data_IF_851237886593
#
_entry.id   IF_851237886593
#
_cell.length_a   1.000
_cell.length_b   1.000
_cell.length_c   1.000
_cell.angle_alpha   90.00
_cell.angle_beta   90.00
_cell.angle_gamma   90.00
#
_symmetry.space_group_name_H-M   'P 1'
#
loop_
_entity.id
_entity.type
_entity.pdbx_description
1 polymer ?
#
# COMPACT_ATOMS: atom_id res chain seq x y z
N UNK A 1 46.46 -25.07 -36.60
CA UNK A 1 45.66 -24.51 -37.57
C UNK A 1 44.17 -24.44 -36.34
N UNK A 2 44.21 -23.56 -35.84
CA UNK A 2 43.15 -22.49 -35.17
C UNK A 2 41.64 -22.37 -36.12
N UNK A 3 40.59 -23.10 -35.61
CA UNK A 3 39.15 -22.91 -35.89
C UNK A 3 38.62 -22.17 -34.88
N UNK A 4 39.04 -21.10 -35.48
CA UNK A 4 37.58 -19.40 -35.20
C UNK A 4 36.23 -19.91 -35.11
N UNK A 5 35.56 -19.59 -33.39
CA UNK A 5 34.01 -19.47 -33.26
C UNK A 5 33.99 -18.33 -33.61
N UNK A 6 32.74 -17.82 -34.64
CA UNK A 6 32.46 -16.45 -34.46
C UNK A 6 30.85 -16.38 -33.22
N UNK A 7 31.33 -15.60 -32.63
CA UNK A 7 30.44 -15.38 -31.56
C UNK A 7 29.31 -13.93 -32.62
N UNK A 8 28.09 -14.48 -32.81
CA UNK A 8 27.36 -13.44 -33.30
C UNK A 8 27.00 -12.80 -32.14
N UNK A 9 27.10 -11.16 -32.37
CA UNK A 9 26.81 -10.48 -31.43
C UNK A 9 25.45 -9.63 -31.32
N UNK A 10 24.48 -9.99 -30.20
CA UNK A 10 23.55 -9.36 -30.27
C UNK A 10 23.64 -7.97 -29.57
N UNK A 11 23.39 -7.07 -30.27
CA UNK A 11 23.18 -5.55 -29.89
C UNK A 11 22.47 -5.86 -28.96
N UNK A 12 22.67 -5.24 -27.64
CA UNK A 12 21.50 -4.05 -26.78
C UNK A 12 21.03 -3.21 -26.96
N UNK A 13 19.92 -3.09 -27.84
CA UNK A 13 19.57 -1.40 -27.96
C UNK A 13 18.68 -1.10 -26.53
N UNK A 14 19.26 -0.10 -25.85
CA UNK A 14 19.09 1.20 -24.87
C UNK A 14 18.10 1.93 -24.87
N UNK A 15 16.70 1.51 -25.29
CA UNK A 15 15.68 2.69 -25.12
C UNK A 15 14.52 2.89 -24.22
N UNK A 16 14.87 3.55 -23.07
CA UNK A 16 13.82 3.55 -22.38
C UNK A 16 12.79 4.44 -22.11
N UNK A 17 11.45 3.82 -22.85
CA UNK A 17 10.62 4.77 -23.55
C UNK A 17 9.68 3.80 -24.23
N UNK A 18 9.15 2.73 -23.89
CA UNK A 18 7.97 2.07 -24.43
C UNK A 18 6.96 1.26 -23.20
N UNK A 19 5.49 2.15 -22.69
CA UNK A 19 4.87 1.44 -21.47
C UNK A 19 4.32 0.02 -22.56
N UNK A 20 4.91 -0.84 -21.76
CA UNK A 20 4.92 -2.28 -22.18
C UNK A 20 3.03 -2.06 -22.06
N UNK A 21 2.66 -2.49 -23.19
CA UNK A 21 1.06 -2.56 -23.18
C UNK A 21 0.41 -3.56 -22.02
N UNK A 22 -0.74 -3.09 -21.45
CA UNK A 22 -1.40 -4.53 -20.79
C UNK A 22 -1.28 -5.83 -21.14
N UNK A 23 -0.78 -6.51 -20.74
CA UNK A 23 -0.58 -8.49 -21.51
C UNK A 23 -2.42 -8.30 -21.89
N UNK A 24 -2.68 -7.97 -23.23
CA UNK A 24 -4.17 -8.29 -23.79
C UNK A 24 -3.89 -9.82 -23.44
N UNK A 25 -5.26 -9.85 -22.59
CA UNK A 25 -6.17 -11.88 -22.42
C UNK A 25 -6.68 -12.23 -23.06
N UNK A 26 -5.68 -11.85 -24.96
CA UNK A 26 -6.50 -12.76 -25.42
C UNK A 26 -5.40 -14.11 -25.57
N UNK A 27 -6.23 -15.01 -24.58
CA UNK A 27 -6.66 -16.74 -24.56
C UNK A 27 -6.72 -17.19 -22.97
N UNK A 28 -8.23 -17.33 -22.76
CA UNK A 28 -8.99 -17.25 -22.17
C UNK A 28 -10.37 -17.44 -22.39
N UNK A 29 -10.76 -18.75 -23.12
CA UNK A 29 -12.28 -19.04 -23.17
C UNK A 29 -12.82 -18.69 -21.90
N UNK A 30 -13.01 -18.95 -20.97
CA UNK A 30 -13.58 -18.50 -19.46
C UNK A 30 -13.95 -17.16 -19.32
N UNK A 31 -15.05 -16.85 -18.53
CA UNK A 31 -15.52 -15.89 -18.08
C UNK A 31 -14.16 -15.06 -17.26
N UNK A 32 -14.17 -13.85 -17.42
CA UNK A 32 -13.63 -12.62 -16.67
C UNK A 32 -14.52 -12.45 -15.15
N UNK A 33 -13.39 -11.66 -14.11
CA UNK A 33 -14.59 -11.11 -13.06
C UNK A 33 -15.66 -10.04 -13.83
N UNK A 34 -16.79 -9.74 -13.34
CA UNK A 34 -17.66 -8.78 -14.04
C UNK A 34 -18.78 -8.54 -13.28
N UNK A 35 -18.47 -7.19 -12.66
CA UNK A 35 -19.39 -6.46 -11.86
C UNK A 35 -20.87 -6.48 -12.06
N UNK A 36 -20.84 -6.26 -13.57
CA UNK A 36 -22.16 -5.74 -13.78
C UNK A 36 -23.28 -7.07 -13.43
N UNK A 37 -22.58 -8.63 -13.06
CA UNK A 37 -23.28 -9.66 -12.70
C UNK A 37 -23.72 -9.64 -11.33
N UNK A 38 -23.07 -8.59 -10.40
CA UNK A 38 -23.02 -8.63 -9.10
C UNK A 38 -24.28 -9.14 -8.41
N UNK A 39 -24.52 -10.41 -7.47
CA UNK A 39 -25.81 -10.52 -6.92
C UNK A 39 -25.72 -10.05 -5.33
N UNK A 40 -26.73 -9.15 -4.63
CA UNK A 40 -26.64 -8.76 -3.87
C UNK A 40 -28.04 -9.40 -2.96
N UNK A 41 -26.91 -9.91 -1.66
CA UNK A 41 -27.98 -10.47 -0.40
C UNK A 41 -27.76 -9.20 0.48
N UNK A 42 -28.44 -8.63 1.61
CA UNK A 42 -28.23 -7.56 2.57
C UNK A 42 -28.27 -8.40 3.69
N UNK A 43 -28.19 -8.09 4.79
CA UNK A 43 -28.01 -8.24 6.30
C UNK A 43 -29.62 -8.20 6.95
N UNK A 44 -30.15 -9.23 7.29
CA UNK A 44 -31.44 -8.91 8.16
C UNK A 44 -30.95 -8.20 9.67
N UNK A 45 -29.45 -8.48 9.66
CA UNK A 45 -29.64 -8.29 11.01
C UNK A 45 -27.64 -7.03 10.77
N UNK A 46 -27.90 -5.90 11.07
CA UNK A 46 -27.41 -4.99 10.29
C UNK A 46 -26.43 -5.08 12.27
N UNK A 47 -25.27 -4.44 12.32
CA UNK A 47 -24.64 -4.56 13.36
C UNK A 47 -24.59 -2.96 13.63
N UNK A 48 -24.34 -2.63 14.84
CA UNK A 48 -24.16 -1.49 15.62
C UNK A 48 -22.83 -0.66 15.42
N UNK A 49 -22.75 0.29 14.72
CA UNK A 49 -21.61 1.09 14.05
C UNK A 49 -21.11 2.01 16.10
N UNK A 50 -20.18 1.67 16.34
CA UNK A 50 -19.54 2.43 17.42
C UNK A 50 -19.62 3.68 17.63
N UNK A 51 -20.16 4.14 18.96
CA UNK A 51 -20.29 5.71 19.38
C UNK A 51 -18.73 6.08 19.10
N UNK A 52 -19.03 7.68 18.74
CA UNK A 52 -18.28 8.29 18.54
C UNK A 52 -16.94 8.36 19.79
N UNK A 53 -15.92 8.06 19.71
CA UNK A 53 -14.38 8.33 20.82
C UNK A 53 -14.51 7.04 20.57
N UNK A 54 -14.85 5.90 20.65
CA UNK A 54 -14.55 4.37 20.09
C UNK A 54 -13.18 4.67 19.05
N UNK A 55 -11.72 4.05 19.98
CA UNK A 55 -10.60 3.74 19.06
C UNK A 55 -10.56 2.15 18.72
N UNK A 56 -10.50 2.14 17.15
CA UNK A 56 -10.53 0.61 16.96
C UNK A 56 -8.79 0.14 16.91
N UNK A 57 -8.40 0.75 17.82
CA UNK A 57 -6.68 0.15 17.99
C UNK A 57 -6.98 -1.02 19.17
N UNK A 58 -8.48 -1.03 19.87
CA UNK A 58 -8.56 -2.08 20.67
C UNK A 58 -8.90 -3.45 19.84
N UNK A 59 -9.44 -3.01 19.17
CA UNK A 59 -10.52 -4.34 18.10
C UNK A 59 -10.29 -3.99 16.82
N UNK A 60 -9.26 -5.22 15.97
CA UNK A 60 -9.04 -5.07 14.60
C UNK A 60 -10.05 -5.92 13.76
N UNK A 61 -10.98 -6.56 14.54
CA UNK A 61 -11.94 -7.57 13.99
C UNK A 61 -13.43 -6.37 13.66
N UNK A 62 -13.41 -5.15 13.82
CA UNK A 62 -15.35 -4.42 13.79
C UNK A 62 -15.00 -4.30 12.21
N UNK A 63 -15.89 -5.19 11.38
CA UNK A 63 -15.93 -5.16 10.51
C UNK A 63 -17.60 -4.52 10.06
N UNK A 64 -17.78 -3.93 8.45
CA UNK A 64 -19.19 -3.58 7.88
C UNK A 64 -20.23 -4.93 8.17
N UNK A 65 -21.01 -4.28 7.32
CA UNK A 65 -21.76 -5.31 7.60
C UNK A 65 -21.72 -6.48 6.33
N UNK A 66 -21.36 -5.95 5.37
CA UNK A 66 -21.65 -6.94 4.10
C UNK A 66 -20.09 -7.19 3.83
N UNK A 67 -19.49 -8.27 2.64
CA UNK A 67 -18.79 -8.14 2.10
C UNK A 67 -18.72 -8.47 0.64
N UNK A 68 -17.78 -8.54 -0.40
CA UNK A 68 -18.06 -8.82 -1.29
C UNK A 68 -16.89 -10.56 -1.88
N UNK A 69 -17.73 -11.41 -2.17
CA UNK A 69 -17.18 -12.72 -2.55
C UNK A 69 -16.91 -13.18 -3.88
N UNK A 70 -16.24 -13.49 -4.33
CA UNK A 70 -16.03 -13.86 -6.13
C UNK A 70 -15.01 -15.39 -6.03
N UNK A 71 -15.94 -16.14 -6.52
CA UNK A 71 -15.34 -17.66 -6.97
C UNK A 71 -14.62 -17.98 -7.83
N UNK A 72 -13.78 -18.32 -8.34
CA UNK A 72 -12.70 -19.00 -9.54
C UNK A 72 -12.49 -20.08 -9.38
N UNK A 73 -13.01 -20.87 -10.77
CA UNK A 73 -12.18 -22.30 -10.93
C UNK A 73 -11.36 -22.36 -11.88
N UNK A 74 -10.66 -22.90 -12.45
CA UNK A 74 -9.62 -23.14 -14.02
C UNK A 74 -10.54 -23.99 -15.09
N UNK A 75 -11.55 -24.40 -14.31
CA UNK A 75 -12.86 -25.12 -15.38
C UNK A 75 -13.68 -24.03 -16.11
N UNK A 76 -14.56 -23.04 -14.92
CA UNK A 76 -15.58 -22.23 -15.32
C UNK A 76 -14.87 -20.46 -15.66
N UNK A 77 -13.84 -20.19 -15.43
CA UNK A 77 -13.48 -18.79 -14.67
C UNK A 77 -13.78 -18.38 -13.53
N UNK A 78 -13.70 -17.54 -13.45
CA UNK A 78 -14.89 -16.14 -12.56
C UNK A 78 -16.40 -16.27 -12.57
N UNK A 79 -16.74 -16.75 -10.90
CA UNK A 79 -18.36 -17.09 -11.10
C UNK A 79 -18.74 -15.24 -11.24
N UNK A 80 -20.46 -15.63 -10.83
CA UNK A 80 -20.74 -14.65 -10.49
C UNK A 80 -20.55 -13.77 -9.05
N UNK A 81 -20.07 -12.58 -9.15
CA UNK A 81 -19.65 -12.27 -7.96
C UNK A 81 -20.99 -11.91 -7.04
N UNK A 82 -20.40 -12.22 -5.48
CA UNK A 82 -22.06 -11.58 -4.60
C UNK A 82 -21.60 -10.71 -3.86
N UNK A 83 -22.63 -9.87 -3.38
CA UNK A 83 -22.43 -8.66 -2.20
C UNK A 83 -23.46 -9.95 -1.30
N UNK A 84 -22.55 -9.72 0.27
CA UNK A 84 -23.21 -10.63 1.31
C UNK A 84 -23.35 -10.51 2.46
N UNK A 85 -23.94 -10.91 3.26
CA UNK A 85 -23.52 -10.22 4.78
C UNK A 85 -21.92 -11.16 5.57
N UNK A 86 -21.32 -9.95 6.01
CA UNK A 86 -20.09 -10.72 6.71
C UNK A 86 -20.11 -12.03 7.14
N UNK A 87 -19.08 -12.52 7.50
CA UNK A 87 -19.25 -14.11 7.76
C UNK A 87 -18.11 -14.75 7.28
N UNK A 88 -17.79 -16.14 8.42
CA UNK A 88 -16.89 -16.74 7.79
C UNK A 88 -16.77 -17.95 6.78
N UNK A 89 -15.81 -17.93 5.94
CA UNK A 89 -15.36 -18.97 5.04
C UNK A 89 -15.45 -20.45 6.01
N UNK A 90 -16.14 -21.22 4.60
CA UNK A 90 -15.70 -22.76 4.58
C UNK A 90 -14.93 -23.22 3.75
N UNK A 91 -13.68 -23.54 4.24
CA UNK A 91 -12.48 -24.02 3.28
C UNK A 91 -11.64 -25.24 3.68
N UNK A 92 -11.44 -26.05 2.99
CA UNK A 92 -10.75 -27.26 2.98
C UNK A 92 -9.49 -27.21 3.77
N UNK A 93 -9.68 -27.93 5.29
CA UNK A 93 -7.56 -27.82 5.40
C UNK A 93 -6.79 -27.87 4.96
N UNK A 94 -7.00 -28.59 3.10
CA UNK A 94 -6.17 -28.91 2.24
C UNK A 94 -5.62 -27.89 1.76
N UNK A 95 -6.71 -26.74 1.38
CA UNK A 95 -6.69 -25.68 0.97
C UNK A 95 -4.91 -24.96 1.09
N UNK A 96 -4.58 -24.80 -0.46
CA UNK A 96 -3.24 -24.32 -0.89
C UNK A 96 -2.69 -22.87 0.22
N UNK A 97 -3.60 -21.93 0.44
CA UNK A 97 -3.41 -20.83 0.81
C UNK A 97 -3.03 -20.87 2.55
N UNK A 98 -3.50 -22.32 3.23
CA UNK A 98 -3.19 -22.59 4.55
C UNK A 98 -1.99 -22.99 4.88
N UNK A 99 -1.29 -24.03 3.56
CA UNK A 99 -0.10 -24.68 4.01
C UNK A 99 1.20 -23.79 3.18
N UNK A 100 0.60 -23.26 2.15
CA UNK A 100 1.63 -22.54 1.49
C UNK A 100 2.01 -21.05 0.24
N UNK A 101 1.00 -20.57 1.90
CA UNK A 101 0.81 -18.67 2.13
C UNK A 101 0.67 -18.25 -0.05
N UNK A 102 -0.18 -19.50 -0.28
CA UNK A 102 -1.13 -19.00 -1.80
C UNK A 102 -2.15 -17.86 -1.80
N UNK A 103 -1.66 -16.62 -1.10
CA UNK A 103 -2.53 -15.46 -0.71
C UNK A 103 -1.35 -14.14 -1.20
N UNK A 104 -2.93 -13.02 -1.85
CA UNK A 104 -2.26 -11.59 -1.70
C UNK A 104 -3.22 -10.74 -1.26
N UNK A 105 -3.33 -9.96 -0.90
CA UNK A 105 -4.65 -8.66 -0.91
C UNK A 105 -4.06 -7.34 -1.10
N UNK A 106 -4.60 -6.08 -0.79
CA UNK A 106 -4.39 -4.92 -0.83
C UNK A 106 -4.91 -3.93 0.06
N UNK A 107 -4.81 -2.61 0.01
CA UNK A 107 -4.98 -1.53 1.17
C UNK A 107 -5.29 -0.57 1.03
N UNK A 108 -6.36 -0.17 1.35
CA UNK A 108 -6.86 1.12 0.40
C UNK A 108 -8.06 1.95 1.94
N UNK A 109 -8.11 2.79 1.76
CA UNK A 109 -8.99 4.06 2.76
C UNK A 109 -10.45 4.05 1.82
N UNK A 110 -11.56 4.26 2.58
CA UNK A 110 -12.26 5.26 1.69
C UNK A 110 -12.89 6.60 2.92
N UNK A 111 -12.97 7.74 2.97
CA UNK A 111 -12.82 8.86 3.17
C UNK A 111 -14.13 9.33 2.77
N UNK A 112 -14.93 9.82 4.14
CA UNK A 112 -15.98 10.75 4.24
C UNK A 112 -15.35 12.20 4.83
N UNK A 113 -15.82 12.65 3.02
CA UNK A 113 -15.31 13.94 3.18
C UNK A 113 -16.15 15.33 3.94
N UNK A 114 -15.59 16.34 3.94
CA UNK A 114 -16.00 17.65 4.74
C UNK A 114 -17.23 17.91 3.71
N UNK A 115 -17.33 18.06 2.45
CA UNK A 115 -18.28 17.98 2.16
C UNK A 115 -19.39 17.07 1.98
N UNK A 116 -19.81 15.96 2.84
CA UNK A 116 -20.05 14.76 3.46
C UNK A 116 -20.14 14.00 2.08
N UNK A 117 -18.99 13.89 1.35
CA UNK A 117 -19.28 12.59 -0.05
C UNK A 117 -17.84 11.66 0.28
N UNK A 118 -18.77 10.69 0.16
CA UNK A 118 -17.63 9.48 -0.02
C UNK A 118 -16.32 9.23 -1.04
N UNK A 119 -15.36 8.90 -0.78
CA UNK A 119 -14.58 8.40 -1.63
C UNK A 119 -13.47 7.66 -1.76
N UNK A 120 -13.06 6.99 -3.01
CA UNK A 120 -11.79 6.32 -2.66
C UNK A 120 -10.67 7.00 -2.90
N UNK A 121 -9.63 6.81 -2.64
CA UNK A 121 -8.13 7.57 -3.17
C UNK A 121 -7.31 6.77 -3.98
N UNK A 122 -7.20 6.80 -5.29
CA UNK A 122 -6.37 6.40 -6.68
C UNK A 122 -6.58 4.85 -6.59
N UNK A 123 -8.06 4.32 -6.03
CA UNK A 123 -8.45 2.97 -6.09
C UNK A 123 -7.85 2.07 -7.37
N UNK A 124 -7.62 2.51 -8.11
CA UNK A 124 -7.09 2.10 -10.01
C UNK A 124 -5.98 1.20 -9.97
N UNK A 125 -4.78 2.55 -8.87
CA UNK A 125 -3.27 1.96 -8.70
C UNK A 125 -3.80 0.84 -8.18
N UNK A 126 -3.96 0.69 -6.81
CA UNK A 126 -4.54 -1.02 -5.76
C UNK A 126 -4.68 -2.03 -6.47
N UNK A 127 -6.03 -1.93 -7.30
CA UNK A 127 -6.12 -2.75 -8.56
C UNK A 127 -5.32 -3.18 -9.22
N UNK A 128 -4.19 -2.28 -9.73
CA UNK A 128 -3.43 -2.84 -11.01
C UNK A 128 -2.47 -3.34 -9.81
N UNK A 129 -1.97 -2.95 -8.82
CA UNK A 129 -0.95 -3.70 -7.87
C UNK A 129 -1.28 -5.06 -7.67
N UNK A 130 -3.05 -5.57 -7.02
CA UNK A 130 -3.97 -6.61 -6.81
C UNK A 130 -3.17 -7.78 -7.93
N UNK A 131 -3.54 -7.37 -9.14
CA UNK A 131 -3.39 -7.81 -10.12
C UNK A 131 -1.73 -8.55 -10.52
N UNK A 132 -1.10 -7.60 -10.37
CA UNK A 132 0.39 -7.89 -10.38
C UNK A 132 0.95 -8.77 -9.35
N UNK A 133 0.03 -8.83 -8.03
CA UNK A 133 0.78 -9.67 -6.59
C UNK A 133 -0.23 -10.99 -7.30
N UNK A 134 -1.21 -11.25 -7.50
CA UNK A 134 -2.43 -12.46 -7.67
C UNK A 134 -1.81 -13.16 -8.82
N UNK A 135 -0.84 -12.68 -9.85
CA UNK A 135 -0.28 -13.35 -11.49
C UNK A 135 0.90 -13.67 -10.88
N UNK A 136 1.25 -12.83 -9.92
CA UNK A 136 2.90 -13.41 -9.37
C UNK A 136 2.70 -14.85 -8.68
N UNK A 137 2.30 -14.76 -7.99
CA UNK A 137 1.94 -16.10 -7.06
C UNK A 137 0.95 -17.27 -7.57
N UNK A 138 0.82 -17.15 -9.22
CA UNK A 138 -0.19 -17.58 -9.82
C UNK A 138 -1.31 -17.75 -9.60
N UNK A 139 -2.37 -17.21 -9.01
CA UNK A 139 -3.72 -17.18 -8.63
C UNK A 139 -4.44 -16.47 -10.25
N UNK A 140 -5.56 -16.75 -10.46
CA UNK A 140 -6.36 -16.36 -11.55
C UNK A 140 -6.12 -14.44 -11.75
N UNK A 141 -5.66 -14.29 -12.90
CA UNK A 141 -5.80 -12.80 -13.37
C UNK A 141 -7.50 -12.46 -13.34
N UNK A 142 -7.21 -11.06 -13.07
CA UNK A 142 -9.08 -9.98 -13.08
C UNK A 142 -8.79 -9.37 -14.13
N UNK A 143 -10.04 -8.32 -14.46
CA UNK A 143 -9.89 -7.05 -15.09
C UNK A 143 -9.63 -5.96 -13.43
N UNK A 144 -9.04 -5.21 -13.47
CA UNK A 144 -8.50 -4.51 -11.97
C UNK A 144 -9.92 -3.53 -12.43
N UNK A 145 -10.23 -2.35 -13.38
CA UNK A 145 -11.22 -2.21 -13.09
C UNK A 145 -13.17 -2.68 -12.59
N UNK A 146 -12.83 -3.68 -12.66
CA UNK A 146 -14.10 -4.66 -12.65
C UNK A 146 -14.24 -4.67 -11.12
N UNK A 147 -12.81 -5.12 -10.56
CA UNK A 147 -12.62 -4.76 -8.94
C UNK A 147 -13.27 -3.71 -8.46
N UNK A 148 -12.34 -2.95 -9.19
CA UNK A 148 -13.08 -1.30 -8.49
C UNK A 148 -14.46 -0.91 -8.54
N UNK A 149 -15.19 -1.95 -9.58
CA UNK A 149 -16.56 -1.21 -9.06
C UNK A 149 -16.99 -2.42 -8.33
N UNK A 150 -16.54 -3.55 -8.12
CA UNK A 150 -17.05 -4.26 -6.91
C UNK A 150 -16.95 -3.59 -5.39
N UNK A 151 -15.17 -2.95 -5.37
CA UNK A 151 -15.50 -2.16 -4.44
C UNK A 151 -16.21 -0.46 -3.79
N UNK A 152 -16.71 -0.23 -5.18
CA UNK A 152 -17.61 1.06 -5.20
C UNK A 152 -18.74 0.55 -4.77
N UNK A 153 -19.12 -0.56 -5.51
CA UNK A 153 -20.85 -1.50 -4.95
C UNK A 153 -20.49 -1.51 -3.61
N UNK A 154 -19.82 -1.71 -2.71
CA UNK A 154 -19.40 -2.19 -1.44
C UNK A 154 -19.85 -0.94 -0.54
N UNK A 155 -19.10 -0.19 -0.88
CA UNK A 155 -19.02 1.19 0.15
C UNK A 155 -19.99 2.07 -0.57
N UNK A 156 -20.63 2.15 -1.49
CA UNK A 156 -21.81 2.74 -1.54
C UNK A 156 -22.86 1.86 -0.66
N UNK A 157 -22.90 0.67 -0.31
CA UNK A 157 -23.67 -0.02 0.69
C UNK A 157 -23.43 0.57 1.99
N UNK A 158 -22.25 -0.30 2.37
CA UNK A 158 -22.14 0.36 3.70
C UNK A 158 -21.50 1.80 4.39
N UNK A 159 -21.03 2.43 3.52
CA UNK A 159 -20.34 3.46 3.78
C UNK A 159 -20.93 4.48 4.63
N UNK A 160 -22.32 4.85 3.97
CA UNK A 160 -22.97 5.46 4.72
C UNK A 160 -23.59 5.71 5.97
N UNK A 161 -23.92 4.08 6.21
CA UNK A 161 -24.32 3.93 7.90
C UNK A 161 -22.64 4.15 8.42
N UNK A 162 -22.16 3.36 7.98
CA UNK A 162 -20.43 3.16 8.85
C UNK A 162 -19.41 4.40 8.80
N UNK A 163 -19.72 5.36 7.79
CA UNK A 163 -18.63 6.23 7.75
C UNK A 163 -20.06 7.83 8.11
N UNK A 164 -20.62 7.69 9.36
CA UNK A 164 -21.52 8.74 9.33
C UNK A 164 -21.07 10.47 9.39
N UNK A 165 -19.81 10.57 9.76
CA UNK A 165 -19.29 11.81 10.10
C UNK A 165 -18.10 12.33 9.36
N UNK A 166 -18.24 13.36 8.82
CA UNK A 166 -16.93 14.09 8.09
C UNK A 166 -15.27 14.01 8.78
N UNK A 167 -14.52 13.68 7.61
CA UNK A 167 -13.48 14.01 8.52
C UNK A 167 -12.91 12.50 8.92
N UNK A 168 -13.34 11.27 8.57
CA UNK A 168 -13.56 10.09 9.11
C UNK A 168 -13.11 8.97 7.95
N UNK A 169 -12.40 7.84 8.07
CA UNK A 169 -12.30 6.89 7.18
C UNK A 169 -12.68 5.42 7.78
N UNK A 170 -12.49 4.42 6.71
CA UNK A 170 -12.32 3.38 7.07
C UNK A 170 -11.84 2.38 6.27
N UNK A 171 -10.89 1.02 6.35
CA UNK A 171 -9.94 0.68 6.01
C UNK A 171 -10.62 -0.39 4.91
N UNK A 172 -10.18 -0.88 3.71
CA UNK A 172 -11.34 -2.36 2.49
C UNK A 172 -9.84 -3.13 2.58
N UNK A 173 -10.34 -3.60 2.54
CA UNK A 173 -9.64 -5.37 2.15
C UNK A 173 -9.49 -5.75 1.17
N UNK A 174 -8.89 -5.93 -0.13
CA UNK A 174 -9.52 -6.81 -0.81
C UNK A 174 -8.47 -7.69 -0.77
N UNK A 175 -8.74 -9.34 -0.82
CA UNK A 175 -7.93 -10.31 -1.08
C UNK A 175 -8.32 -11.41 -1.93
N UNK A 176 -7.22 -12.06 -2.18
CA UNK A 176 -7.43 -12.90 -3.07
C UNK A 176 -6.23 -14.28 -2.60
N UNK A 177 -7.24 -15.71 -1.84
CA UNK A 177 -6.56 -17.17 -1.89
C UNK A 177 -6.80 -17.90 -2.70
N UNK A 178 -5.91 -18.86 -2.41
CA UNK A 178 -6.30 -20.22 -3.42
C UNK A 178 -6.93 -21.23 -2.20
N UNK A 179 -8.25 -21.77 -2.42
CA UNK A 179 -9.12 -22.34 -2.03
C UNK A 179 -9.10 -23.62 -2.40
N UNK A 180 -8.20 -24.18 -3.92
CA UNK A 180 -8.47 -25.19 -4.08
C UNK A 180 -7.67 -26.36 -2.66
N UNK A 181 -8.27 -27.87 -2.70
CA UNK A 181 -7.75 -28.44 -2.15
C UNK A 181 -7.04 -29.45 -2.26
N UNK A 182 -5.51 -29.57 -2.19
CA UNK A 182 -4.81 -30.16 -2.78
C UNK A 182 -3.17 -29.64 -1.74
N UNK A 183 -2.71 -30.49 -1.37
CA UNK A 183 -1.29 -30.52 -0.70
C UNK A 183 -0.49 -30.89 -1.50
N UNK A 184 -0.50 -30.83 -2.75
CA UNK A 184 0.68 -30.70 -3.54
C UNK A 184 1.39 -29.46 -4.22
N UNK A 185 2.60 -29.03 -4.57
CA UNK A 185 2.70 -28.24 -4.50
C UNK A 185 2.38 -27.49 -5.66
N UNK A 186 1.50 -26.87 -6.46
CA UNK A 186 1.13 -26.51 -7.60
C UNK A 186 0.10 -25.75 -8.08
N UNK A 187 0.35 -25.28 -9.22
CA UNK A 187 -0.85 -23.84 -9.78
C UNK A 187 -2.22 -24.28 -9.00
N UNK A 188 -2.80 -23.32 -8.24
CA UNK A 188 -4.14 -23.52 -7.20
C UNK A 188 -5.38 -23.56 -8.64
N UNK A 189 -6.04 -24.45 -8.72
CA UNK A 189 -7.21 -24.86 -9.60
C UNK A 189 -8.39 -24.06 -9.27
N UNK A 190 -8.94 -23.47 -8.24
CA UNK A 190 -9.82 -22.93 -7.51
C UNK A 190 -9.35 -21.37 -6.42
N UNK A 191 -9.99 -20.92 -6.28
CA UNK A 191 -9.64 -19.39 -5.76
C UNK A 191 -10.85 -18.54 -5.52
N UNK A 192 -10.69 -17.65 -4.19
CA UNK A 192 -11.24 -16.86 -3.74
C UNK A 192 -10.92 -15.52 -3.59
N UNK A 193 -12.00 -14.64 -4.52
CA UNK A 193 -11.53 -13.30 -4.06
C UNK A 193 -12.46 -12.65 -3.40
N UNK A 194 -12.32 -11.83 -2.02
CA UNK A 194 -13.13 -11.24 -1.21
C UNK A 194 -13.06 -9.63 -1.01
N UNK A 195 -13.61 -9.07 -0.65
CA UNK A 195 -13.39 -8.01 -0.41
C UNK A 195 -14.36 -7.46 1.02
N UNK A 196 -13.26 -6.76 2.43
CA UNK A 196 -13.94 -7.02 3.56
C UNK A 196 -13.52 -5.03 3.65
N UNK A 197 -14.33 -4.14 4.79
CA UNK A 197 -14.45 -2.85 4.98
C UNK A 197 -14.40 -3.47 6.65
N UNK A 198 -13.34 -2.64 7.40
CA UNK A 198 -13.39 -2.72 8.67
C UNK A 198 -13.15 -0.89 9.01
N UNK A 199 -13.08 -1.14 10.67
CA UNK A 199 -12.68 0.22 11.28
C UNK A 199 -11.48 0.16 11.37
N UNK A 200 -10.63 0.84 11.44
CA UNK A 200 -8.98 1.30 11.99
C UNK A 200 -8.47 2.37 12.21
N UNK A 201 -7.71 1.97 13.01
CA UNK A 201 -6.95 3.58 13.86
C UNK A 201 -6.26 4.44 13.23
N UNK A 202 -6.16 5.58 13.67
CA UNK A 202 -5.69 6.54 13.20
C UNK A 202 -3.95 6.38 13.52
N UNK A 203 -3.02 6.01 12.74
CA UNK A 203 -1.81 5.91 13.26
C UNK A 203 -0.66 7.08 13.10
N UNK A 204 -1.43 8.22 12.71
CA UNK A 204 -0.50 9.17 11.73
C UNK A 204 -0.18 10.35 13.07
N UNK A 205 -0.14 9.98 14.14
CA UNK A 205 -0.89 11.27 15.27
C UNK A 205 0.96 11.50 16.03
N UNK A 206 1.69 10.67 16.51
CA UNK A 206 2.75 10.39 16.91
C UNK A 206 4.32 10.33 15.65
N UNK A 207 5.02 10.41 15.93
CA UNK A 207 6.33 9.98 15.68
C UNK A 207 6.79 8.95 15.62
N UNK A 208 7.09 8.37 14.86
CA UNK A 208 7.77 6.86 14.71
C UNK A 208 9.24 6.90 15.22
N UNK A 209 9.38 5.67 16.31
CA UNK A 209 11.34 5.64 16.10
C UNK A 209 11.39 4.07 15.48
N UNK A 210 12.28 4.31 14.75
CA UNK A 210 12.66 2.99 14.01
C UNK A 210 14.15 1.78 14.63
N UNK A 211 14.04 0.94 14.69
CA UNK A 211 15.12 0.25 14.42
C UNK A 211 15.51 -0.43 13.65
N UNK A 212 16.77 -0.09 12.92
CA UNK A 212 17.55 -0.88 11.98
C UNK A 212 17.55 -2.35 12.24
N UNK A 213 17.11 -2.85 11.18
CA UNK A 213 17.49 -4.54 11.09
C UNK A 213 18.73 -4.56 10.95
N UNK A 214 19.63 -5.78 11.56
CA UNK A 214 21.03 -6.27 11.71
C UNK A 214 21.17 -7.48 11.14
N UNK A 215 22.52 -7.20 10.90
CA UNK A 215 23.11 -9.27 10.27
C UNK A 215 22.44 -9.33 9.10
N UNK A 216 21.72 -11.23 8.97
CA UNK A 216 20.95 -11.80 8.43
C UNK A 216 19.53 -11.25 8.47
N UNK A 217 18.96 -10.30 8.73
CA UNK A 217 17.39 -9.68 8.75
C UNK A 217 17.03 -9.17 7.67
N UNK A 218 16.45 -9.74 6.66
CA UNK A 218 15.82 -8.86 5.29
C UNK A 218 14.32 -9.12 5.66
N UNK A 219 13.22 -8.23 4.81
CA UNK A 219 12.36 -8.36 4.25
C UNK A 219 12.29 -8.68 2.73
N UNK A 220 13.12 -9.19 2.37
CA UNK A 220 13.07 -9.35 0.92
C UNK A 220 14.48 -9.24 -0.14
N UNK A 221 14.79 -10.20 -1.14
CA UNK A 221 15.85 -9.95 -1.73
C UNK A 221 15.73 -10.03 -3.12
N UNK A 222 16.66 -9.36 -4.02
CA UNK A 222 16.47 -9.68 -5.71
C UNK A 222 16.14 -10.71 -5.93
N UNK A 223 15.16 -10.98 -6.82
CA UNK A 223 14.73 -12.00 -7.37
C UNK A 223 13.80 -12.97 -6.37
N UNK A 224 13.21 -12.32 -5.51
CA UNK A 224 12.28 -12.65 -4.47
C UNK A 224 11.03 -11.97 -4.85
N UNK A 225 9.99 -11.51 -3.88
CA UNK A 225 8.63 -11.09 -4.90
C UNK A 225 8.50 -9.80 -3.55
N UNK A 226 9.35 -9.07 -3.24
CA UNK A 226 9.19 -7.90 -1.74
C UNK A 226 8.59 -7.02 -2.91
N UNK A 227 8.41 -7.07 -4.08
CA UNK A 227 7.35 -5.86 -4.41
C UNK A 227 6.05 -6.09 -5.14
N UNK A 228 5.78 -7.45 -4.50
CA UNK A 228 4.19 -7.83 -4.36
C UNK A 228 3.62 -7.80 -3.20
N UNK A 229 2.25 -7.34 -3.12
CA UNK A 229 1.76 -7.48 -1.76
C UNK A 229 0.87 -9.21 -1.29
N UNK A 230 2.10 -9.79 -1.38
CA UNK A 230 1.97 -11.17 -1.13
C UNK A 230 1.68 -11.44 0.56
N UNK A 231 1.03 -12.29 1.23
CA UNK A 231 1.21 -12.85 3.08
C UNK A 231 2.48 -12.98 3.26
N UNK A 232 2.97 -13.69 2.53
CA UNK A 232 4.23 -14.44 3.10
C UNK A 232 5.56 -13.28 3.38
N UNK A 233 4.84 -12.13 2.47
CA UNK A 233 5.98 -11.33 2.93
C UNK A 233 5.79 -9.97 4.35
N UNK A 234 5.13 -10.77 5.18
CA UNK A 234 4.49 -10.25 6.33
C UNK A 234 4.60 -11.01 7.30
N UNK A 235 4.31 -12.40 7.61
CA UNK A 235 4.48 -13.32 8.20
C UNK A 235 6.10 -13.65 9.34
N UNK A 236 6.89 -13.72 8.61
CA UNK A 236 8.22 -13.99 9.02
C UNK A 236 8.58 -12.61 9.33
N UNK A 237 8.04 -11.55 9.17
CA UNK A 237 8.45 -9.93 9.60
C UNK A 237 8.04 -9.95 10.77
N UNK A 238 7.11 -10.54 11.72
CA UNK A 238 6.08 -10.58 12.83
C UNK A 238 7.15 -10.45 14.08
N UNK A 239 7.86 -11.76 14.03
CA UNK A 239 9.03 -11.57 15.14
C UNK A 239 9.85 -10.82 15.28
N UNK A 240 10.49 -10.34 14.55
CA UNK A 240 11.31 -9.09 14.54
C UNK A 240 10.97 -8.08 15.03
N UNK A 241 9.46 -7.49 14.68
CA UNK A 241 8.63 -6.16 15.09
C UNK A 241 8.32 -6.58 16.41
N UNK A 242 7.74 -7.61 17.17
CA UNK A 242 7.45 -8.03 18.23
C UNK A 242 8.72 -7.18 19.41
N UNK A 243 10.06 -7.88 18.78
CA UNK A 243 11.59 -7.56 19.45
C UNK A 243 11.85 -6.36 19.43
N UNK A 244 11.49 -5.84 18.66
CA UNK A 244 11.55 -4.50 18.12
C UNK A 244 10.42 -3.60 19.15
N UNK A 245 9.41 -4.21 19.22
CA UNK A 245 8.59 -3.23 20.04
C UNK A 245 8.68 -3.71 21.59
N UNK A 246 9.01 -4.37 22.29
CA UNK A 246 9.52 -4.66 23.43
C UNK A 246 10.88 -3.83 23.56
N UNK A 247 11.71 -3.53 22.57
CA UNK A 247 13.11 -2.74 22.88
C UNK A 247 12.22 -0.76 22.69
N UNK A 248 10.88 -0.40 22.60
CA UNK A 248 10.42 0.64 22.53
C UNK A 248 10.14 0.92 21.04
N UNK A 249 10.41 0.67 20.51
CA UNK A 249 10.30 1.21 18.49
C UNK A 249 9.25 0.80 18.34
N UNK A 250 8.32 1.50 17.44
CA UNK A 250 7.21 1.45 16.89
C UNK A 250 7.34 0.27 15.55
N UNK A 251 8.87 0.26 14.87
CA UNK A 251 8.58 -0.26 13.93
C UNK A 251 10.03 -0.47 13.54
N UNK A 252 10.84 -1.63 12.15
CA UNK A 252 12.03 -2.07 11.83
C UNK A 252 11.93 -0.98 10.67
N UNK A 253 13.09 -0.44 10.82
CA UNK A 253 13.88 0.02 8.98
C UNK A 253 14.26 -1.40 8.50
N UNK A 254 13.97 -1.59 7.73
CA UNK A 254 14.83 -2.75 7.09
C UNK A 254 16.10 -2.23 5.90
N UNK A 255 16.67 -3.07 6.61
CA UNK A 255 18.25 -2.43 5.68
C UNK A 255 18.91 -4.34 4.14
N UNK A 256 19.38 -3.79 3.69
CA UNK A 256 19.79 -4.49 2.95
C UNK A 256 21.06 -5.01 2.22
N UNK A 257 21.43 -5.61 2.29
CA UNK A 257 22.93 -6.26 1.62
C UNK A 257 24.08 -5.31 3.07
N UNK A 258 25.09 -6.05 2.64
CA UNK A 258 26.81 -5.36 3.32
C UNK A 258 26.47 -4.25 3.76
N UNK A 259 26.20 -3.04 3.04
CA UNK A 259 26.44 -2.18 3.01
C UNK A 259 24.88 -1.46 3.54
N UNK A 260 24.36 -1.86 4.28
CA UNK A 260 22.57 -1.46 4.95
C UNK A 260 21.97 -0.55 4.05
N UNK A 261 21.63 -0.62 2.41
CA UNK A 261 20.73 -0.45 1.65
C UNK A 261 19.43 0.02 3.04
N UNK A 262 19.09 0.90 2.98
CA UNK A 262 17.73 1.58 3.55
C UNK A 262 16.58 0.99 2.14
N UNK A 263 15.58 0.26 2.94
CA UNK A 263 14.64 0.27 2.07
C UNK A 263 12.99 0.17 2.70
N UNK A 264 12.60 0.08 3.62
CA UNK A 264 11.33 0.20 4.09
C UNK A 264 11.28 0.45 5.14
N UNK A 265 10.30 0.99 6.31
CA UNK A 265 10.13 1.34 7.31
C UNK A 265 7.90 0.45 7.92
N UNK A 266 9.17 -0.53 8.04
CA UNK A 266 7.68 -1.77 8.52
C UNK A 266 7.14 -1.87 7.13
N UNK A 267 6.04 -1.91 7.07
CA UNK A 267 5.28 -2.17 5.80
C UNK A 267 4.87 -0.87 4.86
N UNK A 268 5.63 0.33 5.07
CA UNK A 268 5.32 1.47 4.51
C UNK A 268 7.32 2.01 3.91
N UNK A 269 7.04 2.43 2.57
CA UNK A 269 8.01 3.63 2.45
C UNK A 269 8.99 4.59 3.02
N UNK A 270 9.96 4.37 2.83
CA UNK A 270 10.78 5.61 3.81
C UNK A 270 11.19 6.51 3.00
N UNK A 271 11.48 7.45 3.34
CA UNK A 271 11.78 9.06 2.82
C UNK A 271 12.49 9.86 3.65
N UNK A 272 13.50 10.43 3.39
CA UNK A 272 14.57 11.31 3.94
C UNK A 272 14.92 12.45 3.52
N UNK A 273 14.77 13.62 3.78
CA UNK A 273 15.02 14.87 3.24
C UNK A 273 16.33 15.60 4.36
N UNK A 274 17.17 15.73 3.00
CA UNK A 274 18.46 16.23 3.67
C UNK A 274 19.39 17.30 2.72
N UNK A 275 20.21 17.62 3.05
CA UNK A 275 20.93 18.77 2.36
C UNK A 275 22.63 17.97 1.92
N UNK A 276 22.28 17.86 0.73
CA UNK A 276 23.58 17.10 -0.49
C UNK A 276 24.83 17.51 0.04
N UNK A 277 25.77 17.11 0.20
CA UNK A 277 27.25 17.67 0.66
C UNK A 277 27.76 18.28 -0.16
N UNK A 278 27.34 17.67 -1.31
CA UNK A 278 28.30 17.87 -2.81
C UNK A 278 28.07 19.67 -3.11
N UNK A 279 26.27 19.23 -3.93
CA UNK A 279 25.80 20.35 -4.18
C UNK A 279 25.21 21.73 -3.37
N UNK A 280 24.90 20.92 -2.11
CA UNK A 280 24.44 21.94 -1.13
C UNK A 280 22.64 22.04 -1.20
N UNK A 281 21.65 21.48 -2.19
CA UNK A 281 20.85 21.30 -2.33
C UNK A 281 19.54 20.69 -1.11
N UNK A 282 18.67 20.74 -0.95
CA UNK A 282 18.15 19.48 -0.77
C UNK A 282 17.69 18.62 -1.18
N UNK A 283 17.61 17.54 -1.19
CA UNK A 283 17.29 16.54 -1.85
C UNK A 283 16.24 15.36 -0.81
N UNK A 284 15.03 15.47 -1.33
CA UNK A 284 14.15 14.22 -0.70
C UNK A 284 14.18 12.83 -1.71
N UNK A 285 14.90 11.64 -0.74
CA UNK A 285 15.12 10.51 -1.47
C UNK A 285 14.42 9.58 -0.86
N UNK A 286 14.48 8.62 -1.79
CA UNK A 286 13.42 7.46 -1.61
C UNK A 286 14.23 6.10 -2.20
N UNK A 287 14.16 4.80 -1.90
CA UNK A 287 14.98 3.95 -2.73
C UNK A 287 13.93 3.36 -3.73
N UNK A 288 15.03 3.15 -4.73
CA UNK A 288 14.34 3.05 -6.29
C UNK A 288 13.21 1.48 -6.17
N UNK A 289 12.50 1.08 -7.15
CA UNK A 289 11.84 0.52 -7.33
C UNK A 289 12.79 -0.86 -8.48
N UNK A 290 13.71 -0.55 -9.13
CA UNK A 290 14.32 -1.03 -10.14
C UNK A 290 15.10 -2.50 -9.43
N UNK A 291 15.18 -2.94 -8.47
CA UNK A 291 15.48 -3.91 -8.08
C UNK A 291 14.65 -4.75 -7.05
N UNK A 292 12.93 -4.78 -7.51
CA UNK A 292 11.92 -5.11 -7.39
C UNK A 292 12.24 -5.61 -5.43
N UNK A 293 12.75 -5.15 -4.45
CA UNK A 293 12.82 -4.86 -3.23
C UNK A 293 11.79 -4.66 -2.61
N UNK A 294 11.77 -2.93 -2.83
CA UNK A 294 10.41 -2.61 -2.27
C UNK A 294 8.92 -2.57 -2.69
N UNK A 295 7.84 -2.50 -1.88
CA UNK A 295 6.81 -2.52 -2.48
C UNK A 295 6.66 -0.92 -3.38
N UNK A 296 5.76 -1.07 -4.15
CA UNK A 296 5.29 0.25 -5.12
C UNK A 296 4.28 0.89 -4.95
N UNK A 297 4.32 2.09 -3.31
CA UNK A 297 3.75 2.48 -2.67
C UNK A 297 2.58 3.33 -3.15
N UNK A 298 1.35 3.00 -2.87
CA UNK A 298 0.14 4.17 -3.69
C UNK A 298 0.63 5.66 -2.87
N UNK A 299 0.45 5.98 -1.91
CA UNK A 299 1.54 6.54 -0.80
C UNK A 299 2.59 7.03 -1.29
N UNK A 300 3.82 6.11 -1.71
CA UNK A 300 4.84 7.02 -1.93
C UNK A 300 4.83 7.54 -3.56
N UNK A 301 4.40 7.06 -4.71
CA UNK A 301 3.91 7.21 -5.22
C UNK A 301 3.11 8.81 -5.76
N UNK A 302 2.20 8.48 -4.99
CA UNK A 302 1.87 10.22 -4.76
C UNK A 302 2.61 11.30 -4.11
N UNK A 303 3.29 10.81 -2.51
CA UNK A 303 4.49 11.84 -2.56
C UNK A 303 5.25 12.57 -3.08
N UNK A 304 5.75 11.64 -4.38
CA UNK A 304 6.83 11.80 -5.75
C UNK A 304 6.07 12.66 -6.14
N UNK A 305 4.96 12.29 -7.02
CA UNK A 305 4.04 13.47 -7.56
C UNK A 305 3.72 15.03 -7.20
N UNK A 306 3.89 14.53 -5.77
CA UNK A 306 3.56 15.80 -5.12
C UNK A 306 4.24 16.88 -4.85
N UNK A 307 5.57 15.87 -4.79
CA UNK A 307 7.16 17.28 -4.47
C UNK A 307 7.53 17.24 -5.59
N UNK A 308 7.19 16.47 -6.85
CA UNK A 308 7.39 17.16 -8.16
C UNK A 308 6.99 18.13 -8.74
N UNK A 309 5.62 18.40 -8.53
CA UNK A 309 4.91 19.06 -8.81
C UNK A 309 4.90 20.76 -8.18
N UNK A 310 4.52 20.36 -6.61
CA UNK A 310 4.90 21.03 -5.53
C UNK A 310 6.12 22.17 -4.81
N UNK A 311 7.38 21.52 -5.45
CA UNK A 311 8.40 21.73 -4.25
C UNK A 311 9.65 21.56 -4.94
N UNK A 312 9.91 21.18 -6.27
CA UNK A 312 11.49 21.63 -7.30
C UNK A 312 11.19 22.63 -7.90
N UNK A 313 10.50 24.18 -7.39
CA UNK A 313 10.59 25.40 -7.77
C UNK A 313 10.63 26.41 -6.49
N UNK A 314 11.71 27.06 -6.80
CA UNK A 314 12.04 28.21 -5.71
C UNK A 314 10.45 29.06 -5.80
N UNK A 315 10.43 29.24 -4.20
CA UNK A 315 8.58 30.09 -4.25
C UNK A 315 7.53 29.21 -4.29
N UNK A 316 7.55 28.15 -4.66
CA UNK A 316 6.21 27.14 -5.39
C UNK A 316 5.25 27.47 -3.94
N UNK A 317 6.22 27.35 -2.50
CA UNK A 317 5.07 27.13 -1.39
C UNK A 317 6.31 28.20 -0.51
N UNK A 318 5.29 28.78 0.13
CA UNK A 318 5.55 29.94 0.97
C UNK A 318 6.24 29.22 2.37
N UNK A 319 7.82 29.63 2.64
CA UNK A 319 8.79 29.08 3.79
C UNK A 319 9.31 28.49 3.73
N UNK A 320 9.58 27.26 2.34
CA UNK A 320 10.11 26.30 1.65
C UNK A 320 10.91 26.29 0.60
N UNK A 321 12.43 25.84 0.99
CA UNK A 321 13.65 26.11 -0.03
C UNK A 321 12.79 25.00 -1.06
N UNK A 322 13.45 25.05 -2.35
CA UNK A 322 12.97 23.60 -3.28
C UNK A 322 13.97 22.80 -2.58
N UNK A 323 13.44 21.49 -3.48
CA UNK A 323 14.60 20.25 -3.31
C UNK A 323 14.21 19.81 -4.54
N UNK A 324 15.58 18.64 -4.76
CA UNK A 324 15.31 17.71 -5.56
C UNK A 324 14.90 16.11 -4.98
N UNK A 325 13.79 15.79 -5.94
CA UNK A 325 13.35 14.55 -5.50
C UNK A 325 13.94 13.47 -6.65
N UNK A 326 14.70 12.52 -5.50
CA UNK A 326 15.76 11.44 -5.78
C UNK A 326 15.46 9.88 -5.31
N UNK A 327 15.16 8.97 -6.53
CA UNK A 327 15.03 7.79 -6.11
C UNK A 327 15.94 7.27 -6.60
N UNK A 328 16.72 6.78 -5.63
CA UNK A 328 18.41 5.85 -5.62
C UNK A 328 18.41 4.92 -4.49
N UNK A 329 19.49 3.95 -4.84
CA UNK A 329 20.07 3.67 -3.34
C UNK A 329 21.00 4.07 -2.74
N UNK A 330 20.45 4.36 -1.44
CA UNK A 330 21.28 4.78 -0.40
C UNK A 330 21.38 4.14 1.19
N UNK A 331 22.54 4.39 2.05
CA UNK A 331 22.91 3.41 3.01
C UNK A 331 22.37 4.43 4.09
N UNK A 332 22.17 3.39 5.16
CA UNK A 332 22.42 3.99 7.22
C UNK A 332 23.61 4.62 7.00
N UNK A 333 24.73 4.42 6.62
CA UNK A 333 25.66 5.15 6.57
C UNK A 333 25.70 6.53 6.00
N UNK A 334 24.92 6.40 5.14
CA UNK A 334 24.74 7.76 4.62
C UNK A 334 23.66 8.73 5.67
N UNK A 335 22.95 8.28 5.88
CA UNK A 335 21.80 8.96 6.95
C UNK A 335 22.41 9.38 8.06
N UNK A 336 23.65 8.42 8.63
CA UNK A 336 24.28 8.86 9.62
C UNK A 336 25.18 9.70 9.73
N UNK A 337 25.96 9.56 8.84
CA UNK A 337 27.00 11.19 8.24
C UNK A 337 26.08 12.46 8.13
N UNK A 338 25.18 12.14 7.25
CA UNK A 338 24.05 13.30 7.35
C UNK A 338 24.03 13.63 8.15
N UNK A 339 23.41 13.22 9.26
CA UNK A 339 23.05 13.78 11.08
C UNK A 339 24.36 14.14 11.50
N UNK A 340 25.02 13.47 11.39
CA UNK A 340 26.81 14.01 11.98
C UNK A 340 27.33 15.62 11.52
N UNK A 341 26.72 15.77 10.33
CA UNK A 341 27.30 17.02 9.31
C UNK A 341 26.23 17.96 10.07
N UNK A 342 25.57 17.47 10.45
CA UNK A 342 24.14 18.80 10.53
C UNK A 342 23.10 19.08 9.50
N UNK A 343 23.62 18.09 8.49
CA UNK A 343 22.29 18.30 6.86
C UNK A 343 21.54 17.35 7.15
N UNK A 344 20.74 16.58 7.67
CA UNK A 344 19.73 16.14 7.92
C UNK A 344 18.88 16.90 8.36
N UNK A 345 17.40 16.89 7.78
CA UNK A 345 16.05 17.55 7.63
C UNK A 345 15.10 16.79 8.19
N UNK A 346 14.81 16.14 7.63
CA UNK A 346 13.66 15.78 7.71
C UNK A 346 13.61 13.76 7.50
N UNK A 347 12.70 13.15 8.14
CA UNK A 347 12.12 11.57 7.22
C UNK A 347 11.05 11.07 8.32
N UNK A 348 10.48 10.47 6.99
CA UNK A 348 9.09 10.22 6.96
C UNK A 348 8.72 8.67 6.43
N UNK A 349 7.75 7.97 7.11
CA UNK A 349 7.13 6.88 6.51
C UNK A 349 6.04 7.56 5.62
N UNK A 350 5.98 6.14 4.65
CA UNK A 350 4.63 6.64 4.08
C UNK A 350 4.03 5.60 3.47
N UNK A 351 2.93 5.28 3.50
CA UNK A 351 1.69 4.24 3.09
C UNK A 351 0.61 3.79 3.69
N UNK A 352 -0.16 2.87 2.93
CA UNK A 352 -1.71 3.77 3.38
C UNK A 352 -2.34 3.70 5.03
N UNK A 353 -1.86 2.47 5.54
CA UNK A 353 -2.07 2.52 6.86
C UNK A 353 -1.54 3.91 7.83
N UNK A 354 -0.65 4.47 7.96
CA UNK A 354 0.08 5.45 8.64
C UNK A 354 -0.23 6.40 7.68
N UNK A 355 -0.18 6.26 6.20
CA UNK A 355 -0.47 7.88 5.98
C UNK A 355 1.24 8.13 5.52
N UNK A 356 0.92 9.72 6.17
CA UNK A 356 2.80 10.20 6.34
C UNK A 356 2.64 10.51 7.70
N UNK A 357 3.91 9.71 8.54
CA UNK A 357 4.58 9.82 9.62
C UNK A 357 6.02 10.32 9.49
N UNK A 358 6.08 11.24 10.52
CA UNK A 358 7.56 11.58 10.74
C UNK A 358 7.91 10.31 11.76
N UNK A 359 9.45 10.14 11.22
CA UNK A 359 10.44 9.41 11.81
C UNK A 359 11.32 10.44 12.72
N UNK A 360 11.46 10.21 14.20
CA UNK A 360 11.97 10.69 15.11
C UNK A 360 13.38 10.21 15.35
N UNK A 361 13.50 9.34 15.13
CA UNK A 361 14.31 8.29 15.46
C UNK A 361 15.24 7.03 14.58
N UNK A 362 16.12 6.78 14.30
CA UNK A 362 16.62 5.60 13.56
C UNK A 362 17.63 5.10 14.79
N UNK A 363 17.51 3.95 14.91
CA UNK A 363 18.39 2.93 15.81
C UNK A 363 19.20 2.07 15.24
N UNK A 364 20.46 2.19 15.06
CA UNK A 364 21.47 1.54 14.40
C UNK A 364 22.55 1.65 14.45
N UNK A 365 23.80 0.49 14.64
CA UNK A 365 24.42 -0.11 15.11
C UNK A 365 24.71 0.29 16.42
N UNK A 366 23.84 0.55 17.53
CA UNK A 366 24.17 1.03 18.85
C UNK A 366 24.10 2.44 19.33
N UNK A 367 23.42 3.05 18.04
CA UNK A 367 23.45 4.38 18.14
C UNK A 367 22.53 4.82 17.64
N UNK A 368 21.95 5.72 18.26
CA UNK A 368 20.66 6.67 17.85
C UNK A 368 20.80 8.40 17.08
N UNK A 369 20.27 7.51 15.40
CA UNK A 369 20.43 8.67 14.50
C UNK A 369 18.78 9.67 14.62
N UNK A 370 19.34 10.99 15.52
CA UNK A 370 18.02 11.53 15.73
C UNK A 370 17.66 12.68 14.40
N UNK A 371 16.23 12.37 13.91
CA UNK A 371 15.70 13.12 12.85
C UNK A 371 15.12 14.68 13.36
N UNK A 372 16.04 15.42 12.64
CA UNK A 372 15.30 16.92 13.58
C UNK A 372 14.01 17.55 13.30
N UNK A 373 12.98 16.92 12.46
CA UNK A 373 12.38 17.61 11.83
C UNK A 373 11.70 19.06 12.03
N UNK A 374 12.45 19.97 11.75
CA UNK A 374 12.79 21.46 12.62
C UNK A 374 10.94 21.84 11.97
N UNK A 375 10.56 22.86 12.15
CA UNK A 375 9.25 23.59 12.38
C UNK A 375 8.21 22.06 12.17
N UNK A 376 8.06 21.82 13.20
CA UNK A 376 7.52 20.50 12.94
C UNK A 376 5.83 20.77 13.84
N UNK A 377 4.69 20.31 12.68
CA UNK A 377 3.16 20.16 13.19
C UNK A 377 2.89 19.61 14.25
N UNK A 378 2.08 20.19 14.83
CA UNK A 378 1.85 19.12 16.17
C UNK A 378 2.09 17.72 16.39
N UNK A 379 1.29 17.06 15.31
CA UNK A 379 1.98 15.53 15.17
C UNK A 379 3.77 15.21 14.99
N UNK A 380 4.45 16.27 15.00
CA UNK A 380 5.89 16.12 15.18
C UNK A 380 6.85 15.88 13.59
N UNK A 381 5.80 15.66 12.92
CA UNK A 381 5.76 15.67 10.84
C UNK A 381 6.38 17.26 10.90
N UNK A 382 7.44 17.04 10.13
CA UNK A 382 8.85 18.42 9.79
C UNK A 382 7.15 19.03 8.55
N UNK A 383 8.16 20.08 8.32
CA UNK A 383 6.97 21.41 7.43
C UNK A 383 7.16 20.53 6.32
N UNK A 384 8.17 20.41 5.17
CA UNK A 384 8.23 19.22 4.31
C UNK A 384 7.28 18.39 4.17
N UNK A 385 7.41 17.00 5.35
CA UNK A 385 6.61 16.06 5.31
C UNK A 385 4.87 16.35 5.33
N UNK A 386 4.84 17.53 6.29
CA UNK A 386 3.56 18.26 6.59
C UNK A 386 2.55 18.78 5.95
N UNK A 387 3.51 19.91 4.66
CA UNK A 387 2.51 20.06 3.58
C UNK A 387 2.27 18.91 2.45
N UNK A 388 3.11 17.68 2.59
CA UNK A 388 2.71 16.75 1.75
C UNK A 388 1.67 15.91 1.99
N UNK A 389 1.82 15.71 3.57
CA UNK A 389 0.40 14.81 4.28
C UNK A 389 -1.07 15.98 4.03
N UNK A 390 -0.64 17.37 4.34
CA UNK A 390 -2.05 18.23 4.09
C UNK A 390 -2.37 17.92 2.71
N UNK A 391 -1.87 18.20 1.46
CA UNK A 391 -2.15 18.30 0.34
C UNK A 391 -3.16 16.71 0.17
N UNK A 392 -2.10 15.67 0.69
CA UNK A 392 -3.45 14.23 0.54
C UNK A 392 -4.22 14.62 1.11
N UNK A 393 -4.34 15.16 2.36
CA UNK A 393 -5.40 15.09 3.45
C UNK A 393 -6.85 16.17 2.35
N UNK A 394 -6.43 17.17 1.63
CA UNK A 394 -7.10 17.87 1.06
C UNK A 394 -7.55 17.46 0.18
N UNK A 395 -7.05 16.58 -1.01
CA UNK A 395 -7.19 15.44 -1.97
C UNK A 395 -8.22 14.46 -1.36
N UNK A 396 -7.82 13.68 -0.09
CA UNK A 396 -8.62 12.73 0.37
C UNK A 396 -10.18 13.24 0.57
N UNK A 397 -10.41 14.02 1.45
CA UNK A 397 -11.31 14.27 2.46
C UNK A 397 -12.46 15.70 1.34
N UNK A 398 -11.47 16.06 0.37
CA UNK A 398 -12.09 16.88 -0.75
C UNK A 398 -12.38 18.24 -0.05
N UNK A 399 -11.56 18.77 0.08
CA UNK A 399 -11.02 20.34 -0.01
C UNK A 399 -10.56 20.73 -1.21
N UNK A 400 -10.64 22.34 -1.21
CA UNK A 400 -10.07 22.85 -2.92
C UNK A 400 -8.93 22.24 -3.35
N UNK A 401 -7.88 22.95 -2.26
CA UNK A 401 -6.54 22.49 -2.89
C UNK A 401 -6.24 20.96 -3.47
N UNK A 402 -7.16 20.09 -3.16
CA UNK A 402 -6.80 18.62 -3.21
C UNK A 402 -7.00 18.20 -4.80
N UNK A 403 -6.25 17.38 -5.34
CA UNK A 403 -6.42 16.58 -6.95
C UNK A 403 -7.47 15.95 -6.96
N UNK A 404 -8.52 16.63 -7.67
CA UNK A 404 -10.00 15.84 -7.96
C UNK A 404 -10.06 14.49 -8.72
N UNK A 405 -8.79 14.43 -9.66
CA UNK A 405 -8.82 13.33 -10.50
C UNK A 405 -8.27 11.98 -9.79
N UNK A 406 -7.23 12.54 -8.30
CA UNK A 406 -6.69 11.22 -7.80
C UNK A 406 -7.98 10.56 -6.56
N UNK A 407 -8.98 11.27 -6.51
CA UNK A 407 -10.09 10.19 -6.12
C UNK A 407 -11.76 10.38 -7.11
N UNK A 408 -12.19 9.20 -6.78
CA UNK A 408 -13.62 8.29 -7.15
C UNK A 408 -14.50 8.98 -6.27
N UNK A 409 -15.16 9.68 -6.36
CA UNK A 409 -16.13 10.12 -5.64
C UNK A 409 -17.16 8.85 -5.73
N UNK A 410 -17.98 8.62 -4.16
CA UNK A 410 -19.16 7.44 -4.19
C UNK A 410 -20.49 7.82 -4.04
N UNK A 411 -21.36 7.81 -5.06
CA UNK A 411 -22.54 7.81 -5.12
C UNK A 411 -23.57 7.19 -3.71
N UNK A 412 -23.96 7.56 -3.10
CA UNK A 412 -24.76 6.81 -1.71
C UNK A 412 -25.96 6.42 -2.39
N UNK A 413 -26.25 7.03 -3.48
CA UNK A 413 -27.28 6.57 -4.09
C UNK A 413 -27.66 5.41 -5.00
N UNK A 414 -25.88 4.24 -4.83
CA UNK A 414 -25.78 3.41 -5.85
C UNK A 414 -26.04 1.97 -4.69
N UNK A 415 -26.30 2.27 -3.78
CA UNK A 415 -26.45 1.66 -2.42
C UNK A 415 -27.48 0.53 -2.97
N UNK A 416 -26.67 -0.55 -2.65
CA UNK A 416 -27.72 -1.74 -2.70
C UNK A 416 -29.41 -1.87 -1.83
N UNK A 417 -29.01 -0.57 -0.80
CA UNK A 417 -30.23 -0.88 0.22
C UNK A 417 -31.46 0.17 -0.61
N UNK A 418 -31.03 0.69 -1.27
CA UNK A 418 -32.06 1.70 -2.20
C UNK A 418 -32.38 1.24 -3.60
N UNK A 419 -32.24 0.23 -4.13
CA UNK A 419 -32.67 -0.20 -5.31
C UNK A 419 -33.86 -1.15 -4.34
N UNK A 420 -33.90 -1.48 -3.23
CA UNK A 420 -34.70 -2.41 -2.98
C UNK A 420 -35.94 -1.81 -2.40
N UNK A 421 -35.82 -0.41 -2.02
CA UNK A 421 -37.55 0.60 -2.40
C UNK A 421 -37.75 1.38 -3.08
#
# INVERSE_FOLDING_TARGET
MAKTLETQGVSLDTNPGTVSEPLSTKNSALPDLDASKLTIQLTPNPKEVPAEGFNPSWRHDLTTDHMITCTWTDETGWQTPALVPYGPFQIMPTASVLHYATECFEGMKCYRGYDNKLRLFRPQLNAARMLMSSTRIALPPFNPEELVKLIYKLVATDGGKWLPKPGSFFYIRPTSIATHPALGVQKPREALLYVICCAFPTLDAKPMKLLASEGQAVRAWPGGWGYAKVGANYGPSLMASDEAQKQGFNQILWLFGEENYVTEAGASNFFVLWRNKETQKLELITAPLTDKLILDGVTRRSVLELARERLTKAGAVEGLEEIEVVERKYTMDEVALAAEEGRLVEGFAAGTAFFVVAVSLVSYKGKDIIFPNKGTNADGTGVYGGAIKKWLKDTMFGNEEGKKEWVMVIDEKDSAYNQQQ
#
